data_IF_819908839489
#
_entry.id   IF_819908839489
#
_cell.length_a   1.000
_cell.length_b   1.000
_cell.length_c   1.000
_cell.angle_alpha   90.00
_cell.angle_beta   90.00
_cell.angle_gamma   90.00
#
_symmetry.space_group_name_H-M   'P 1'
#
loop_
_entity.id
_entity.type
_entity.pdbx_description
1 polymer ?
#
# COMPACT_ATOMS: atom_id res chain seq x y z
N UNK A 1 17.88 19.26 9.99
CA UNK A 1 18.66 19.52 9.66
C UNK A 1 19.98 20.17 10.15
N UNK A 2 19.14 21.57 10.73
CA UNK A 2 19.90 22.35 11.16
C UNK A 2 19.96 22.09 12.88
N UNK A 3 19.14 21.31 13.19
CA UNK A 3 19.82 20.73 14.95
C UNK A 3 20.83 19.46 14.82
N UNK A 4 20.66 18.65 13.44
CA UNK A 4 21.81 17.81 13.40
C UNK A 4 23.07 18.64 13.63
N UNK A 5 23.14 19.20 12.49
CA UNK A 5 24.54 20.06 12.29
C UNK A 5 24.96 20.73 13.30
N UNK A 6 24.56 21.55 14.65
CA UNK A 6 24.15 22.36 15.82
C UNK A 6 25.09 21.36 16.90
N UNK A 7 24.18 20.00 16.58
CA UNK A 7 24.58 18.94 17.23
C UNK A 7 26.17 18.27 17.27
N UNK A 8 26.50 18.16 15.99
CA UNK A 8 27.77 17.83 15.31
C UNK A 8 28.64 19.20 15.99
N UNK A 9 28.59 20.32 15.58
CA UNK A 9 29.11 21.50 16.07
C UNK A 9 29.43 21.65 17.68
N UNK A 10 28.39 21.36 18.25
CA UNK A 10 28.61 21.61 19.78
C UNK A 10 29.16 20.23 20.44
N UNK A 11 29.37 19.07 19.74
CA UNK A 11 30.25 18.38 20.55
C UNK A 11 31.52 18.22 19.73
N UNK A 12 31.68 19.15 18.35
CA UNK A 12 33.10 18.88 17.99
C UNK A 12 33.97 20.71 19.19
N UNK A 13 33.37 21.38 19.42
CA UNK A 13 33.61 22.46 20.03
C UNK A 13 33.78 21.86 21.94
N UNK A 14 33.12 20.91 22.49
CA UNK A 14 33.29 20.20 23.52
C UNK A 14 34.47 19.26 23.59
N UNK A 15 34.77 18.72 22.73
CA UNK A 15 35.98 17.90 22.53
C UNK A 15 36.87 18.76 22.33
N UNK A 16 36.86 20.24 21.60
CA UNK A 16 38.05 21.18 21.55
C UNK A 16 38.83 21.34 20.87
N UNK A 17 38.42 20.04 19.52
CA UNK A 17 38.66 19.97 18.33
C UNK A 17 38.19 21.04 16.90
N UNK A 18 39.04 21.62 16.09
CA UNK A 18 38.97 22.74 15.68
C UNK A 18 38.59 21.88 13.82
N UNK A 19 37.93 22.80 13.58
CA UNK A 19 36.82 22.03 12.25
C UNK A 19 38.33 21.77 11.14
N UNK A 20 39.33 22.45 11.21
CA UNK A 20 40.23 21.78 10.60
C UNK A 20 41.15 20.39 11.08
N UNK A 21 41.33 20.07 12.01
CA UNK A 21 41.90 18.57 12.76
C UNK A 21 40.74 17.80 12.26
N UNK A 22 39.59 17.75 12.39
CA UNK A 22 38.49 17.42 12.28
C UNK A 22 38.37 16.96 11.01
N UNK A 23 38.68 17.80 9.88
CA UNK A 23 39.08 17.80 8.11
C UNK A 23 40.13 17.04 7.83
N UNK A 24 41.42 16.83 8.22
CA UNK A 24 42.48 16.10 8.34
C UNK A 24 42.20 15.12 8.85
N UNK A 25 41.62 14.41 9.79
CA UNK A 25 41.50 13.40 10.57
C UNK A 25 40.34 12.28 9.76
N UNK A 26 39.54 13.09 9.36
CA UNK A 26 38.41 12.41 8.34
C UNK A 26 38.68 12.39 7.00
N UNK A 27 39.49 12.83 6.43
CA UNK A 27 39.56 13.40 4.85
C UNK A 27 38.58 13.79 4.64
N UNK A 28 37.75 14.77 4.88
CA UNK A 28 36.25 15.49 3.93
C UNK A 28 36.93 16.97 4.35
N UNK A 29 36.91 17.80 3.11
CA UNK A 29 36.80 18.95 3.18
C UNK A 29 36.28 19.82 3.76
N UNK A 30 36.95 20.74 4.80
CA UNK A 30 36.49 21.80 5.29
C UNK A 30 34.99 22.62 5.24
N UNK A 31 35.07 22.95 3.67
CA UNK A 31 34.05 23.33 3.47
C UNK A 31 33.09 22.54 3.32
N UNK A 32 32.69 21.06 3.83
CA UNK A 32 31.67 20.26 3.52
C UNK A 32 31.21 19.88 5.49
N UNK A 33 32.56 20.07 6.41
CA UNK A 33 32.17 19.95 7.76
C UNK A 33 31.11 21.41 7.99
N UNK A 34 31.70 22.29 7.32
CA UNK A 34 31.11 23.87 7.54
C UNK A 34 29.34 23.54 7.44
N UNK A 35 29.25 23.22 5.95
CA UNK A 35 28.22 23.10 5.64
C UNK A 35 27.06 22.05 6.32
N UNK A 36 27.95 21.19 6.64
CA UNK A 36 26.83 20.02 7.69
C UNK A 36 26.65 20.25 9.53
N UNK A 37 27.68 21.50 9.54
CA UNK A 37 27.41 22.15 11.07
C UNK A 37 26.38 23.45 10.87
N UNK A 38 26.45 23.74 9.67
CA UNK A 38 25.10 25.11 9.26
C UNK A 38 24.06 24.31 8.90
N UNK A 39 23.79 22.91 8.74
CA UNK A 39 22.66 22.27 8.10
C UNK A 39 22.17 23.02 6.92
N UNK A 40 23.25 23.13 5.86
CA UNK A 40 23.32 23.60 4.39
C UNK A 40 23.47 22.62 3.67
N UNK A 41 21.86 21.59 3.68
CA UNK A 41 22.30 20.55 2.86
C UNK A 41 21.96 20.56 1.26
N UNK A 42 21.46 21.73 0.67
CA UNK A 42 21.14 21.77 -0.64
C UNK A 42 22.42 22.09 -1.25
N UNK A 43 23.82 22.21 -0.37
CA UNK A 43 24.91 22.25 -1.21
C UNK A 43 25.42 21.24 -1.83
N UNK A 44 25.13 20.22 -1.07
CA UNK A 44 25.75 18.49 -1.52
C UNK A 44 25.00 18.24 -2.76
N UNK A 45 25.31 17.48 -4.16
CA UNK A 45 24.98 16.86 -4.70
C UNK A 45 24.95 15.66 -4.96
N UNK A 46 25.21 15.30 -3.96
CA UNK A 46 25.13 13.56 -3.27
C UNK A 46 24.68 13.49 -1.53
N UNK A 47 23.41 12.92 -1.88
CA UNK A 47 23.12 12.99 -0.28
C UNK A 47 23.36 11.52 0.45
N UNK A 48 23.63 10.55 -0.06
CA UNK A 48 23.81 9.19 0.14
C UNK A 48 25.78 9.95 0.79
N UNK A 49 26.58 10.45 0.25
CA UNK A 49 27.82 10.94 0.62
C UNK A 49 27.69 11.99 1.75
N UNK A 50 26.55 12.86 2.01
CA UNK A 50 26.33 13.50 2.71
C UNK A 50 26.03 12.98 3.88
N UNK A 51 25.12 11.47 4.19
CA UNK A 51 24.60 10.99 5.28
C UNK A 51 26.14 10.19 5.85
N UNK A 52 26.89 9.50 4.69
CA UNK A 52 27.81 8.77 5.51
C UNK A 52 28.91 9.74 6.07
N UNK A 53 28.94 11.12 5.37
CA UNK A 53 30.04 12.05 5.90
C UNK A 53 29.58 12.25 7.41
N UNK A 54 27.78 12.60 7.80
CA UNK A 54 27.72 12.62 9.10
C UNK A 54 27.83 11.69 10.05
N UNK A 55 27.84 10.41 9.35
CA UNK A 55 27.96 9.39 10.31
C UNK A 55 29.33 9.33 10.92
N UNK A 56 30.66 9.39 9.70
CA UNK A 56 31.26 9.46 10.38
C UNK A 56 32.09 10.63 11.12
N UNK A 57 31.81 11.35 11.02
CA UNK A 57 31.97 12.65 11.44
C UNK A 57 31.11 12.55 13.10
N UNK A 58 30.16 11.66 13.33
CA UNK A 58 29.26 11.47 14.36
C UNK A 58 30.42 10.26 14.88
N UNK A 59 30.56 9.43 14.47
CA UNK A 59 31.80 8.23 14.95
C UNK A 59 32.99 8.90 15.54
N UNK A 60 33.47 10.16 14.33
CA UNK A 60 35.06 10.34 15.17
C UNK A 60 34.57 11.61 16.52
N UNK A 61 33.57 12.07 16.96
CA UNK A 61 32.70 13.02 17.88
C UNK A 61 32.54 12.02 18.93
N UNK A 62 32.47 10.75 19.04
CA UNK A 62 31.83 9.73 19.49
C UNK A 62 30.60 9.91 20.39
N UNK A 63 29.97 10.27 19.23
CA UNK A 63 28.15 10.77 19.28
C UNK A 63 27.65 9.11 18.82
N UNK A 64 26.50 9.38 19.05
CA UNK A 64 25.62 7.74 18.84
C UNK A 64 24.85 8.38 17.32
N UNK A 65 25.64 7.51 17.16
CA UNK A 65 25.54 7.22 15.06
C UNK A 65 24.02 6.98 14.54
N UNK A 66 23.14 6.40 15.62
CA UNK A 66 21.84 5.95 15.72
C UNK A 66 20.94 7.42 15.14
N UNK A 67 21.04 7.85 16.37
CA UNK A 67 20.46 9.66 16.52
C UNK A 67 21.04 10.42 15.49
N UNK A 68 22.17 10.60 15.16
CA UNK A 68 22.79 11.25 13.33
C UNK A 68 21.72 10.92 12.34
N UNK A 69 21.77 9.12 12.27
CA UNK A 69 20.88 8.47 11.15
C UNK A 69 19.37 8.95 11.40
N UNK A 70 19.07 8.95 12.60
CA UNK A 70 17.78 9.36 12.46
C UNK A 70 17.29 10.59 12.76
N UNK A 71 17.95 11.54 12.66
CA UNK A 71 17.80 13.28 12.47
C UNK A 71 17.58 13.30 11.31
N UNK A 72 19.00 12.67 10.42
CA UNK A 72 18.83 12.76 8.74
C UNK A 72 17.95 12.31 8.21
N UNK A 73 17.34 11.05 8.80
CA UNK A 73 16.01 10.52 8.14
C UNK A 73 14.87 11.31 8.10
N UNK A 74 14.45 11.63 9.42
CA UNK A 74 13.34 12.55 9.44
C UNK A 74 13.56 13.76 8.64
N UNK A 75 14.79 14.71 8.40
CA UNK A 75 14.57 15.56 7.88
C UNK A 75 14.44 15.26 5.94
N UNK A 76 15.25 14.15 5.87
CA UNK A 76 15.05 13.47 4.20
C UNK A 76 13.44 13.18 4.01
N UNK A 77 12.48 12.87 5.17
CA UNK A 77 11.20 12.98 5.32
C UNK A 77 10.90 13.57 5.00
N UNK A 78 10.46 15.17 5.63
CA UNK A 78 10.37 16.39 5.78
C UNK A 78 10.41 17.26 4.34
N UNK A 79 11.43 17.04 4.03
CA UNK A 79 12.62 17.19 2.56
C UNK A 79 11.56 16.83 1.41
N UNK A 80 11.04 15.38 1.20
CA UNK A 80 10.52 14.36 0.61
C UNK A 80 9.18 14.22 0.19
N UNK A 81 8.47 14.21 1.63
CA UNK A 81 7.14 14.20 2.10
C UNK A 81 6.30 15.03 1.46
N UNK A 82 6.22 16.00 0.87
CA UNK A 82 5.68 16.46 -0.21
C UNK A 82 4.34 15.76 -1.19
N UNK A 83 4.45 14.54 -0.37
CA UNK A 83 3.55 13.15 -0.99
C UNK A 83 2.27 13.63 0.61
N UNK A 84 0.88 13.78 -0.15
CA UNK A 84 0.18 14.11 0.77
C UNK A 84 -0.44 12.66 1.37
N UNK A 85 -0.67 12.43 2.28
CA UNK A 85 -1.19 11.55 3.56
C UNK A 85 -2.20 10.41 2.42
N UNK A 86 -3.24 11.34 1.76
CA UNK A 86 -4.06 11.16 0.72
C UNK A 86 -3.30 10.41 -0.01
N UNK A 87 -2.77 10.56 -0.59
CA UNK A 87 -2.22 10.43 -2.26
C UNK A 87 -1.49 9.00 -1.54
N UNK A 88 -0.68 8.57 -0.70
CA UNK A 88 -0.35 7.16 0.00
C UNK A 88 -1.34 6.21 0.11
N UNK A 89 -2.55 7.10 0.99
CA UNK A 89 -3.48 6.00 1.21
C UNK A 89 -4.46 5.61 -0.20
N UNK A 90 -4.31 6.58 -0.93
CA UNK A 90 -5.12 6.25 -2.38
C UNK A 90 -4.31 5.02 -3.29
N UNK A 91 -2.99 5.13 -3.43
CA UNK A 91 -2.27 4.43 -3.53
C UNK A 91 -2.28 3.18 -3.03
N UNK A 92 -2.07 2.87 -2.00
CA UNK A 92 -2.35 1.86 -1.01
C UNK A 92 -3.40 1.36 -1.45
N UNK A 93 -4.94 1.73 -1.00
CA UNK A 93 -5.88 1.89 -1.45
C UNK A 93 -6.21 1.20 -3.24
N UNK A 94 -5.65 1.81 -4.10
CA UNK A 94 -5.69 1.07 -5.23
C UNK A 94 -5.16 -0.14 -5.54
N UNK A 95 -3.66 0.00 -4.65
CA UNK A 95 -3.07 -1.50 -5.14
C UNK A 95 -3.57 -2.65 -4.34
N UNK A 96 -4.29 -2.38 -3.06
CA UNK A 96 -4.79 -3.21 -2.34
C UNK A 96 -6.67 -3.89 -3.21
N UNK A 97 -7.11 -2.78 -3.83
CA UNK A 97 -7.86 -3.15 -5.40
C UNK A 97 -7.44 -4.12 -6.24
N UNK A 98 -6.19 -3.61 -7.00
CA UNK A 98 -5.45 -4.04 -7.96
C UNK A 98 -5.38 -5.64 -7.72
N UNK A 99 -4.59 -6.07 -6.12
CA UNK A 99 -4.42 -7.19 -5.20
C UNK A 99 -5.70 -8.35 -5.13
N UNK A 100 -6.97 -7.47 -5.10
CA UNK A 100 -8.17 -8.45 -5.14
C UNK A 100 -8.68 -8.35 -6.61
N UNK A 101 -8.37 -7.68 -7.70
CA UNK A 101 -9.01 -7.91 -9.03
C UNK A 101 -7.71 -8.53 -10.10
N UNK A 102 -7.04 -8.42 -9.61
CA UNK A 102 -6.02 -9.34 -10.65
C UNK A 102 -5.78 -11.33 -9.84
N UNK A 103 -6.50 -11.77 -10.72
CA UNK A 103 -6.85 -13.59 -10.16
C UNK A 103 -4.81 -13.57 -9.04
N UNK A 104 -5.93 -13.73 -8.01
CA UNK A 104 -4.13 -14.53 -7.11
C UNK A 104 -3.20 -15.20 -8.04
N UNK A 105 -1.93 -14.66 -8.66
CA UNK A 105 -0.91 -15.78 -9.43
C UNK A 105 -0.73 -16.67 -8.33
N UNK A 106 -1.44 -17.71 -8.13
CA UNK A 106 -1.24 -18.85 -7.27
C UNK A 106 0.52 -19.46 -8.40
N UNK A 107 1.51 -19.81 -7.14
CA UNK A 107 2.54 -20.73 -8.02
C UNK A 107 1.38 -22.05 -8.32
N UNK A 108 2.40 -23.12 -9.63
CA UNK A 108 1.87 -24.13 -9.65
C UNK A 108 1.10 -25.33 -8.47
N UNK A 109 1.84 -24.77 -7.13
CA UNK A 109 1.66 -25.61 -6.11
C UNK A 109 0.56 -25.25 -4.98
N UNK A 110 0.22 -23.90 -5.39
CA UNK A 110 -0.70 -23.17 -4.40
C UNK A 110 -2.38 -22.50 -4.77
N UNK A 111 -2.65 -22.91 -5.94
CA UNK A 111 -3.61 -22.95 -7.00
C UNK A 111 -5.04 -23.46 -6.02
N UNK A 112 -5.69 -22.48 -5.58
CA UNK A 112 -6.98 -22.84 -4.85
C UNK A 112 -8.13 -22.55 -5.98
N UNK A 113 -8.56 -23.68 -6.47
CA UNK A 113 -9.57 -23.95 -7.66
C UNK A 113 -10.95 -22.97 -7.21
N UNK A 114 -11.44 -22.25 -8.61
CA UNK A 114 -12.45 -20.83 -7.73
C UNK A 114 -13.62 -21.94 -7.92
N UNK A 115 -14.27 -21.75 -6.48
CA UNK A 115 -15.92 -22.69 -6.44
C UNK A 115 -16.56 -22.59 -7.53
N UNK A 116 -16.77 -23.54 -8.16
CA UNK A 116 -18.35 -23.44 -9.13
C UNK A 116 -19.05 -22.51 -8.63
N UNK A 117 -19.85 -21.99 -9.77
CA UNK A 117 -21.00 -20.93 -9.44
C UNK A 117 -22.43 -22.15 -9.51
N UNK A 118 -22.69 -22.13 -8.16
CA UNK A 118 -23.61 -22.90 -7.81
C UNK A 118 -25.21 -22.23 -7.92
N UNK A 119 -25.07 -20.65 -8.86
CA UNK A 119 -26.32 -20.22 -9.17
C UNK A 119 -27.39 -20.90 -10.46
N UNK A 120 -26.83 -21.08 -11.33
CA UNK A 120 -27.27 -21.42 -12.44
C UNK A 120 -28.05 -22.85 -12.55
N UNK A 121 -27.66 -23.76 -11.44
CA UNK A 121 -28.39 -24.62 -11.29
C UNK A 121 -29.16 -24.88 -10.42
N UNK A 122 -29.74 -23.70 -9.14
CA UNK A 122 -30.15 -23.20 -8.59
C UNK A 122 -31.48 -22.25 -9.47
N UNK A 123 -31.80 -21.25 -10.48
CA UNK A 123 -32.22 -21.10 -11.50
C UNK A 123 -33.22 -21.71 -12.33
N UNK A 124 -32.08 -22.97 -12.46
CA UNK A 124 -32.80 -24.14 -13.26
C UNK A 124 -33.70 -25.07 -12.54
N UNK A 125 -33.67 -24.99 -11.24
CA UNK A 125 -34.33 -25.98 -10.52
C UNK A 125 -35.56 -24.90 -10.41
N UNK A 126 -35.81 -23.60 -9.99
CA UNK A 126 -36.39 -22.93 -10.09
C UNK A 126 -37.87 -22.28 -11.44
N UNK A 127 -37.03 -22.88 -12.70
CA UNK A 127 -37.45 -22.83 -13.76
C UNK A 127 -38.45 -23.96 -13.94
N UNK A 128 -38.10 -25.34 -13.82
CA UNK A 128 -38.29 -26.35 -13.91
C UNK A 128 -39.81 -26.39 -13.16
N UNK A 129 -39.93 -26.14 -11.78
CA UNK A 129 -41.00 -26.04 -10.55
C UNK A 129 -42.25 -24.89 -11.14
N UNK A 130 -41.65 -23.65 -12.01
CA UNK A 130 -42.93 -23.23 -12.53
C UNK A 130 -43.53 -23.65 -13.82
N UNK A 131 -42.69 -24.40 -14.19
CA UNK A 131 -43.20 -25.54 -16.00
C UNK A 131 -44.07 -26.54 -15.24
N UNK A 132 -44.10 -26.96 -13.86
CA UNK A 132 -44.89 -27.89 -13.64
C UNK A 132 -46.15 -27.45 -12.77
N UNK A 133 -46.22 -26.25 -12.31
CA UNK A 133 -47.30 -25.41 -11.89
C UNK A 133 -47.95 -25.11 -13.45
N UNK A 134 -47.65 -24.54 -14.29
CA UNK A 134 -48.21 -24.23 -15.64
C UNK A 134 -48.72 -25.51 -15.99
N UNK A 135 -48.55 -26.74 -16.28
CA UNK A 135 -48.81 -27.59 -16.76
C UNK A 135 -50.34 -28.51 -15.52
N UNK A 136 -50.17 -28.17 -14.49
CA UNK A 136 -51.09 -28.38 -13.74
C UNK A 136 -52.21 -27.38 -13.92
N UNK A 137 -52.16 -25.91 -14.01
CA UNK A 137 -53.39 -25.36 -14.12
C UNK A 137 -54.16 -25.60 -15.67
N UNK A 138 -53.19 -25.92 -16.58
CA UNK A 138 -53.43 -26.25 -18.23
C UNK A 138 -54.03 -27.35 -17.64
N UNK A 139 -53.84 -28.49 -16.94
CA UNK A 139 -54.92 -29.65 -16.73
C UNK A 139 -56.18 -29.38 -16.14
N UNK A 140 -56.23 -28.61 -14.93
CA UNK A 140 -57.37 -28.29 -14.18
C UNK A 140 -58.44 -27.39 -15.21
N UNK A 141 -57.67 -26.44 -16.30
CA UNK A 141 -58.50 -26.16 -17.11
C UNK A 141 -59.44 -26.84 -18.30
N UNK A 142 -58.41 -27.71 -18.96
CA UNK A 142 -58.64 -28.77 -19.41
C UNK A 142 -59.77 -29.59 -19.10
N UNK A 143 -59.93 -30.31 -17.95
CA UNK A 143 -60.94 -31.09 -17.35
C UNK A 143 -62.12 -30.15 -16.73
N UNK A 144 -61.99 -28.84 -16.22
CA UNK A 144 -63.22 -27.93 -16.32
C UNK A 144 -63.63 -27.56 -17.43
N UNK A 145 -62.95 -27.16 -18.66
CA UNK A 145 -63.49 -26.88 -19.92
C UNK A 145 -64.60 -27.93 -20.44
N UNK A 146 -63.96 -29.79 -20.74
CA UNK A 146 -64.33 -30.67 -21.03
C UNK A 146 -65.65 -30.83 -20.15
N UNK A 147 -65.57 -30.81 -19.27
CA UNK A 147 -67.09 -31.34 -17.84
C UNK A 147 -67.88 -30.14 -18.35
N UNK A 148 -67.50 -29.14 -18.90
CA UNK A 148 -68.66 -28.17 -19.50
C UNK A 148 -69.78 -28.95 -20.41
N UNK A 149 -68.88 -28.97 -21.40
CA UNK A 149 -69.30 -29.89 -22.67
C UNK A 149 -70.22 -30.80 -22.36
N UNK A 150 -69.97 -31.91 -21.73
CA UNK A 150 -70.55 -32.92 -21.45
C UNK A 150 -71.87 -32.90 -20.85
N UNK A 151 -72.20 -31.85 -20.14
CA UNK A 151 -73.23 -31.28 -19.39
C UNK A 151 -74.84 -30.43 -20.21
N UNK A 152 -74.02 -29.98 -21.09
CA UNK A 152 -74.86 -29.28 -22.59
C UNK A 152 -75.30 -30.07 -23.35
N UNK A 153 -74.23 -31.17 -23.28
CA UNK A 153 -75.15 -32.42 -24.32
C UNK A 153 -76.30 -33.44 -24.08
N UNK A 154 -76.33 -33.76 -22.64
CA UNK A 154 -77.37 -34.34 -22.18
C UNK A 154 -78.41 -33.66 -21.90
N UNK A 155 -78.90 -32.16 -22.42
CA UNK A 155 -79.95 -32.01 -22.58
C UNK A 155 -80.05 -30.74 -23.76
N UNK A 156 -80.33 -32.00 -24.38
CA UNK A 156 -81.12 -31.76 -25.67
C UNK A 156 -81.74 -32.90 -26.11
#
# INVERSE_FOLDING_TARGET
>A
MIEAGESLKSAREKAGVSIEEASQDLNIPVLFLEQIESGAVGAFEDIYELKNMMVEYGKYLGLNTDDIKLKFNEYMFDYTSKIKLDEIEKAMREQQKEKESDEEIHSPYTRVTPKEKTLPYILSAVVIIILVVLVLIWSIKQITVNGSNSIIGFLD
#
